data_IF_019249857585
#
_entry.id   IF_019249857585
#
_cell.length_a   1.000
_cell.length_b   1.000
_cell.length_c   1.000
_cell.angle_alpha   90.00
_cell.angle_beta   90.00
_cell.angle_gamma   90.00
#
_symmetry.space_group_name_H-M   'P 1'
#
loop_
_entity.id
_entity.type
_entity.pdbx_description
1 polymer ?
#
# COMPACT_ATOMS: atom_id res chain seq x y z
N UNK A 1 61.63 58.73 5.19
CA UNK A 1 61.17 57.83 3.97
C UNK A 1 61.14 56.54 4.38
N UNK A 2 60.15 56.18 4.10
CA UNK A 2 59.73 54.76 3.80
C UNK A 2 60.25 53.83 4.88
N UNK A 3 58.99 53.65 6.13
CA UNK A 3 57.81 52.60 5.72
C UNK A 3 57.98 51.39 6.04
N UNK A 4 57.17 50.66 6.97
CA UNK A 4 57.33 49.76 7.82
C UNK A 4 56.66 48.32 7.08
N UNK A 5 56.90 46.99 7.06
CA UNK A 5 55.66 46.45 7.82
C UNK A 5 55.92 45.64 9.33
N UNK A 6 54.90 45.49 9.77
CA UNK A 6 53.65 45.02 10.54
C UNK A 6 53.67 43.37 10.68
N UNK A 7 53.24 42.57 12.29
CA UNK A 7 52.36 42.88 13.11
C UNK A 7 52.26 42.17 14.04
N UNK A 8 52.17 42.59 15.49
CA UNK A 8 51.98 41.80 16.49
C UNK A 8 50.38 41.09 16.45
N UNK A 9 50.30 39.86 17.27
CA UNK A 9 49.45 39.87 18.39
C UNK A 9 49.06 38.48 18.76
N UNK A 10 49.35 38.09 20.06
CA UNK A 10 48.86 37.12 20.86
C UNK A 10 47.66 37.06 21.25
N UNK A 11 46.64 35.62 21.44
CA UNK A 11 45.78 35.23 22.43
C UNK A 11 45.57 34.05 22.85
N UNK A 12 46.00 33.42 24.12
CA UNK A 12 44.92 33.53 25.44
C UNK A 12 44.14 33.08 25.39
N UNK A 13 43.88 32.19 25.76
CA UNK A 13 42.66 30.79 26.36
C UNK A 13 41.22 31.70 26.83
N UNK A 14 40.33 30.42 26.51
CA UNK A 14 39.36 29.86 27.52
C UNK A 14 38.48 28.98 27.12
N UNK A 15 38.16 28.42 28.34
CA UNK A 15 37.63 27.10 28.88
C UNK A 15 36.36 27.11 28.21
N UNK A 16 35.37 26.03 28.35
CA UNK A 16 33.79 25.83 28.63
C UNK A 16 33.56 24.49 29.26
N UNK A 17 32.49 24.22 30.09
CA UNK A 17 32.15 23.31 30.82
C UNK A 17 30.87 22.77 29.52
N UNK A 18 31.30 21.74 29.17
CA UNK A 18 30.13 21.07 28.70
C UNK A 18 28.95 20.42 29.50
N UNK A 19 27.63 20.64 29.65
CA UNK A 19 26.75 20.60 30.52
C UNK A 19 26.11 18.89 29.97
N UNK A 20 26.07 17.84 30.81
CA UNK A 20 25.52 16.31 30.37
C UNK A 20 23.94 16.53 30.32
N UNK A 21 23.40 16.95 29.35
CA UNK A 21 21.65 17.07 29.05
C UNK A 21 21.52 15.35 29.41
N UNK A 22 20.80 15.04 29.80
CA UNK A 22 20.65 14.03 30.20
C UNK A 22 19.26 13.78 29.35
N UNK A 23 19.06 13.79 27.90
CA UNK A 23 17.85 13.56 27.08
C UNK A 23 17.57 11.90 27.37
N UNK A 24 16.30 12.13 28.37
CA UNK A 24 15.46 10.49 28.11
C UNK A 24 14.97 10.78 26.81
N UNK A 25 15.90 9.99 25.62
CA UNK A 25 15.23 9.15 24.79
C UNK A 25 14.24 8.38 25.16
N UNK A 26 13.08 9.30 25.42
CA UNK A 26 11.22 8.55 24.73
C UNK A 26 11.62 7.88 23.65
N UNK A 27 12.37 6.75 23.90
CA UNK A 27 11.88 5.45 22.59
C UNK A 27 10.43 5.43 22.48
N UNK A 28 9.66 6.61 22.16
CA UNK A 28 8.37 6.22 21.34
C UNK A 28 8.17 5.21 20.57
N UNK A 29 8.43 3.69 21.01
CA UNK A 29 8.16 2.80 20.46
C UNK A 29 6.60 3.18 19.29
N UNK A 30 6.99 3.21 18.16
CA UNK A 30 6.27 3.53 16.71
C UNK A 30 5.20 2.75 16.73
N UNK A 31 4.17 2.24 17.50
CA UNK A 31 3.21 1.05 17.52
C UNK A 31 2.57 1.43 16.32
N UNK A 32 3.18 -0.04 15.60
CA UNK A 32 2.57 -0.12 14.36
C UNK A 32 1.19 -0.06 14.55
N UNK A 33 0.28 1.45 13.60
CA UNK A 33 -0.61 1.39 13.56
C UNK A 33 -1.39 0.88 12.22
N UNK A 34 -1.86 -0.51 12.60
CA UNK A 34 -2.32 -1.33 11.62
C UNK A 34 -3.43 -0.46 10.57
N UNK A 35 -2.96 -0.54 9.14
CA UNK A 35 -4.34 0.28 8.73
C UNK A 35 -5.35 -0.95 7.49
N UNK A 36 -5.93 -1.52 7.98
CA UNK A 36 -7.01 -2.43 7.63
C UNK A 36 -8.37 -2.35 6.66
N UNK A 37 -8.78 -1.39 5.75
CA UNK A 37 -10.30 -1.41 6.03
C UNK A 37 -10.30 -2.38 4.49
N UNK A 38 -11.41 -2.49 4.30
CA UNK A 38 -12.22 -3.73 3.32
C UNK A 38 -13.27 -2.99 2.65
N UNK A 39 -13.16 -3.46 1.49
CA UNK A 39 -14.40 -2.79 0.60
C UNK A 39 -14.53 -3.87 -0.76
N UNK A 40 -15.67 -3.54 -1.09
CA UNK A 40 -16.43 -4.19 -2.02
C UNK A 40 -16.17 -4.00 -3.74
N UNK A 41 -15.88 -4.80 -4.60
CA UNK A 41 -15.69 -4.32 -5.69
C UNK A 41 -17.01 -5.08 -6.32
N UNK A 42 -17.90 -4.57 -6.98
CA UNK A 42 -19.06 -5.01 -7.85
C UNK A 42 -18.53 -5.78 -9.36
N UNK A 43 -17.96 -6.84 -9.97
CA UNK A 43 -17.46 -7.14 -10.60
C UNK A 43 -18.13 -8.14 -11.95
N UNK A 44 -18.48 -7.39 -13.21
CA UNK A 44 -18.89 -8.55 -14.27
C UNK A 44 -17.38 -9.68 -14.81
N UNK A 45 -17.08 -10.58 -14.33
CA UNK A 45 -16.45 -10.93 -14.69
C UNK A 45 -15.85 -10.98 -16.54
N UNK A 46 -14.80 -11.38 -16.53
CA UNK A 46 -14.11 -11.39 -17.97
C UNK A 46 -15.29 -12.42 -19.25
N UNK A 47 -15.54 -13.34 -18.73
CA UNK A 47 -16.30 -14.58 -18.75
C UNK A 47 -17.47 -14.23 -18.14
N UNK A 48 -18.75 -14.31 -19.71
CA UNK A 48 -19.71 -13.66 -19.58
C UNK A 48 -20.77 -15.02 -18.93
N UNK A 49 -20.42 -16.35 -18.40
CA UNK A 49 -21.31 -17.18 -18.06
C UNK A 49 -20.35 -16.82 -16.57
N UNK A 50 -19.79 -15.83 -15.92
CA UNK A 50 -19.48 -16.01 -14.54
C UNK A 50 -19.93 -14.13 -13.85
N UNK A 51 -21.39 -13.39 -15.30
CA UNK A 51 -22.08 -12.41 -14.15
C UNK A 51 -22.30 -12.64 -12.88
N UNK A 52 -22.27 -11.50 -12.47
CA UNK A 52 -22.76 -11.26 -10.23
C UNK A 52 -21.65 -11.73 -9.85
N UNK A 53 -20.52 -11.63 -9.98
CA UNK A 53 -19.26 -12.40 -8.68
C UNK A 53 -18.66 -10.63 -7.89
N UNK A 54 -18.65 -10.58 -6.99
CA UNK A 54 -17.84 -9.72 -6.23
C UNK A 54 -16.81 -10.01 -5.60
N UNK A 55 -15.72 -9.20 -5.70
CA UNK A 55 -14.64 -9.02 -5.26
C UNK A 55 -14.17 -8.44 -4.15
N UNK A 56 -13.79 -9.13 -2.46
CA UNK A 56 -13.70 -8.10 -1.52
C UNK A 56 -12.22 -8.07 -1.87
N UNK A 57 -11.59 -6.89 -0.96
CA UNK A 57 -10.18 -6.03 -1.19
C UNK A 57 -9.61 -5.90 0.10
N UNK A 58 -9.16 -6.00 0.72
CA UNK A 58 -8.20 -5.48 2.25
C UNK A 58 -7.22 -5.23 2.06
N UNK A 59 -6.85 -3.77 2.02
CA UNK A 59 -5.37 -3.15 2.17
C UNK A 59 -5.40 -3.07 3.41
N UNK A 60 -3.82 -3.66 3.55
CA UNK A 60 -2.94 -3.85 4.80
C UNK A 60 -1.85 -2.92 4.41
N UNK A 61 -1.33 -2.07 5.71
CA UNK A 61 0.33 -1.06 5.81
C UNK A 61 0.15 -1.74 7.23
N UNK A 62 2.04 -1.99 7.40
CA UNK A 62 2.32 -2.52 8.85
C UNK A 62 3.23 -3.31 8.14
N UNK A 63 3.07 -4.19 7.83
CA UNK A 63 3.68 -5.46 7.39
C UNK A 63 5.15 -5.49 7.30
N UNK A 64 5.60 -4.43 6.14
CA UNK A 64 7.22 -4.49 6.11
C UNK A 64 6.77 -2.95 5.37
N UNK A 65 8.26 -2.07 5.89
CA UNK A 65 8.27 -0.85 5.54
C UNK A 65 8.04 -0.62 3.94
N UNK A 66 7.53 0.63 3.60
CA UNK A 66 7.14 1.17 2.26
C UNK A 66 6.87 0.09 0.92
N UNK A 67 5.85 -0.74 2.16
CA UNK A 67 5.27 -1.33 1.27
C UNK A 67 3.44 -1.46 1.88
N UNK A 68 2.54 -1.98 0.92
CA UNK A 68 1.27 -1.52 1.17
C UNK A 68 1.51 -3.55 0.75
N UNK A 69 -0.28 -4.34 1.41
CA UNK A 69 -0.31 -5.36 0.70
C UNK A 69 -2.10 -5.42 0.77
N UNK A 70 -2.24 -6.06 -0.15
CA UNK A 70 -3.70 -5.85 -0.69
C UNK A 70 -4.12 -7.17 -0.95
N UNK A 71 -5.14 -7.90 -0.03
CA UNK A 71 -5.62 -9.37 -0.12
C UNK A 71 -7.07 -9.37 -0.57
N UNK A 72 -7.23 -10.37 -1.71
CA UNK A 72 -8.44 -10.53 -2.29
C UNK A 72 -9.67 -11.59 -1.91
N UNK A 73 -10.38 -11.75 -1.74
CA UNK A 73 -11.51 -12.46 -1.40
C UNK A 73 -12.43 -12.50 -2.50
N UNK A 74 -12.53 -14.01 -3.90
CA UNK A 74 -14.15 -13.59 -4.51
C UNK A 74 -15.24 -14.29 -4.14
N UNK A 75 -16.38 -13.38 -4.43
CA UNK A 75 -17.76 -14.03 -4.24
C UNK A 75 -18.22 -14.65 -5.31
N UNK A 76 -18.50 -15.57 -5.65
CA UNK A 76 -18.68 -15.71 -7.24
C UNK A 76 -19.73 -16.57 -6.83
N UNK A 77 -21.25 -16.32 -7.07
CA UNK A 77 -22.70 -16.87 -7.02
C UNK A 77 -22.59 -17.55 -8.41
N UNK A 78 -21.44 -18.44 -9.04
CA UNK A 78 -21.99 -19.23 -10.34
C UNK A 78 -23.32 -19.90 -9.99
N UNK A 79 -24.28 -20.24 -11.43
CA UNK A 79 -25.21 -21.17 -11.83
C UNK A 79 -24.04 -22.31 -11.99
N UNK A 80 -22.91 -22.35 -11.62
CA UNK A 80 -21.79 -23.92 -12.15
C UNK A 80 -21.95 -24.28 -10.77
N UNK A 81 -22.22 -24.13 -9.73
CA UNK A 81 -22.42 -24.72 -8.68
C UNK A 81 -23.77 -25.61 -8.83
N UNK A 82 -24.66 -25.40 -10.00
CA UNK A 82 -25.70 -26.71 -10.30
C UNK A 82 -24.96 -27.84 -10.79
N UNK A 83 -23.89 -27.92 -11.54
CA UNK A 83 -22.68 -29.01 -12.03
C UNK A 83 -22.64 -28.46 -13.53
N UNK A 84 -23.03 -27.55 -14.46
CA UNK A 84 -22.80 -27.32 -15.72
C UNK A 84 -21.76 -26.75 -16.40
N UNK A 85 -21.07 -26.73 -15.63
CA UNK A 85 -19.61 -25.33 -16.46
C UNK A 85 -18.29 -25.99 -15.88
N UNK A 86 -17.25 -25.84 -17.24
CA UNK A 86 -16.23 -26.09 -17.06
C UNK A 86 -15.35 -24.91 -17.36
N UNK A 87 -15.61 -23.83 -16.73
CA UNK A 87 -14.95 -22.20 -16.92
C UNK A 87 -14.45 -21.89 -15.41
N UNK A 88 -13.21 -21.26 -15.63
CA UNK A 88 -12.68 -20.65 -14.82
C UNK A 88 -13.36 -19.53 -14.74
N UNK A 89 -14.01 -18.64 -13.47
CA UNK A 89 -14.31 -17.42 -13.33
C UNK A 89 -12.92 -16.51 -12.90
N UNK A 90 -12.29 -15.83 -13.95
CA UNK A 90 -11.14 -14.68 -13.42
C UNK A 90 -11.28 -13.69 -13.60
N UNK A 91 -11.21 -12.75 -13.25
CA UNK A 91 -10.54 -10.96 -13.69
C UNK A 91 -9.24 -10.96 -13.07
N UNK A 92 -8.41 -9.57 -13.80
CA UNK A 92 -7.60 -8.65 -13.43
C UNK A 92 -7.87 -7.33 -13.02
N UNK A 93 -7.10 -7.54 -11.58
CA UNK A 93 -7.46 -6.43 -10.88
C UNK A 93 -5.75 -5.53 -10.72
N UNK A 94 -6.03 -4.19 -10.85
CA UNK A 94 -4.94 -3.17 -11.35
C UNK A 94 -5.49 -2.25 -9.99
N UNK A 95 -4.00 -2.01 -9.51
CA UNK A 95 -4.18 -1.23 -7.89
C UNK A 95 -3.64 0.00 -8.67
N UNK A 96 -4.01 1.33 -9.12
CA UNK A 96 -3.19 2.17 -8.83
C UNK A 96 -2.86 3.02 -7.56
N UNK A 97 -1.72 3.41 -7.97
CA UNK A 97 -1.07 3.83 -6.28
C UNK A 97 -0.54 5.53 -6.73
N UNK A 98 -0.62 6.08 -5.79
CA UNK A 98 0.14 7.45 -5.62
C UNK A 98 0.74 7.68 -4.34
N UNK A 99 2.11 7.65 -4.00
CA UNK A 99 2.10 8.55 -2.75
C UNK A 99 2.22 9.99 -2.82
N UNK A 100 1.70 10.79 -2.22
CA UNK A 100 1.79 12.22 -1.94
C UNK A 100 2.84 13.12 -1.55
N UNK A 101 3.97 12.46 -0.64
CA UNK A 101 4.95 13.32 -0.64
C UNK A 101 6.18 13.40 -1.51
N UNK A 102 6.02 11.99 -2.09
CA UNK A 102 7.28 12.06 -3.28
C UNK A 102 6.87 11.83 -4.48
N UNK A 103 5.46 12.35 -4.91
CA UNK A 103 5.04 12.05 -5.88
C UNK A 103 4.79 11.26 -7.01
N UNK A 104 5.44 9.86 -6.46
CA UNK A 104 5.25 8.78 -7.28
C UNK A 104 4.61 8.17 -7.10
N UNK A 105 3.94 7.09 -8.58
CA UNK A 105 2.79 6.64 -9.11
C UNK A 105 3.13 5.29 -9.62
N UNK A 106 2.20 4.81 -9.47
CA UNK A 106 2.66 3.30 -10.32
C UNK A 106 1.00 2.41 -10.13
N UNK A 107 1.07 1.37 -11.55
CA UNK A 107 0.13 0.25 -11.29
C UNK A 107 0.67 -1.27 -10.88
N UNK A 108 0.00 -2.25 -10.37
CA UNK A 108 0.14 -3.06 -10.22
C UNK A 108 -1.22 -4.54 -10.32
N UNK A 109 -0.64 -5.07 -10.96
CA UNK A 109 -1.88 -5.71 -11.88
C UNK A 109 -1.65 -7.79 -11.03
N UNK A 110 -3.39 -8.06 -10.37
CA UNK A 110 -3.24 -9.47 -10.06
C UNK A 110 -4.47 -10.20 -10.45
N UNK A 111 -4.05 -11.50 -10.82
CA UNK A 111 -5.01 -12.11 -11.46
C UNK A 111 -6.18 -13.03 -10.04
N UNK A 112 -7.32 -12.31 -9.98
CA UNK A 112 -7.59 -13.16 -8.92
C UNK A 112 -8.99 -14.08 -9.45
N UNK A 113 -9.34 -15.41 -9.10
CA UNK A 113 -9.96 -16.37 -10.06
C UNK A 113 -10.94 -17.00 -8.64
N UNK A 114 -11.89 -17.89 -9.24
CA UNK A 114 -12.69 -18.66 -8.75
C UNK A 114 -13.08 -19.58 -9.50
N UNK A 115 -13.25 -20.86 -9.16
CA UNK A 115 -13.31 -22.66 -9.55
C UNK A 115 -14.53 -23.16 -9.08
N UNK A 116 -15.46 -23.73 -9.28
CA UNK A 116 -16.74 -24.59 -8.65
C UNK A 116 -16.32 -25.51 -7.94
N UNK A 117 -15.54 -26.00 -7.56
CA UNK A 117 -14.49 -26.85 -6.56
C UNK A 117 -14.47 -25.90 -5.41
N UNK A 118 -14.18 -24.58 -5.19
CA UNK A 118 -13.55 -24.01 -4.38
C UNK A 118 -14.29 -23.10 -3.32
N UNK A 119 -16.14 -23.39 -3.66
CA UNK A 119 -16.84 -22.72 -2.89
C UNK A 119 -17.23 -21.43 -2.86
N UNK A 120 -18.28 -20.83 -2.50
CA UNK A 120 -18.48 -19.12 -2.67
C UNK A 120 -17.38 -18.66 -2.24
N UNK A 121 -16.30 -18.38 -1.56
CA UNK A 121 -15.97 -17.63 -1.00
C UNK A 121 -14.02 -18.14 -1.30
N UNK A 122 -13.13 -17.76 -2.19
CA UNK A 122 -12.21 -18.16 -2.37
C UNK A 122 -10.97 -16.82 -2.02
N UNK A 123 -10.04 -17.15 -1.20
CA UNK A 123 -9.15 -16.93 -0.95
C UNK A 123 -7.87 -16.34 -2.09
N UNK A 124 -7.87 -15.32 -2.35
CA UNK A 124 -6.65 -15.42 -3.66
C UNK A 124 -5.15 -14.85 -3.00
N UNK A 125 -4.23 -15.37 -3.51
CA UNK A 125 -2.98 -14.41 -3.48
C UNK A 125 -3.06 -13.44 -3.12
N UNK A 126 -2.03 -12.82 -1.90
CA UNK A 126 -1.99 -11.27 -2.00
C UNK A 126 -1.12 -10.99 -2.96
N UNK A 127 -1.44 -9.60 -3.18
CA UNK A 127 -0.51 -8.59 -3.71
C UNK A 127 0.27 -7.26 -2.82
N UNK A 128 1.73 -7.44 -3.09
CA UNK A 128 2.54 -6.83 -2.13
C UNK A 128 3.04 -5.37 -3.21
N UNK A 129 2.60 -4.15 -2.82
CA UNK A 129 3.06 -3.23 -3.65
C UNK A 129 4.27 -2.03 -3.08
N UNK A 130 5.28 -2.01 -4.04
CA UNK A 130 6.41 -1.12 -3.12
C UNK A 130 5.52 0.11 -3.51
N UNK A 131 5.55 1.13 -2.69
CA UNK A 131 4.96 1.96 -2.87
C UNK A 131 5.92 3.65 -2.27
N UNK A 132 6.83 3.15 -1.77
CA UNK A 132 8.05 4.25 -0.89
C UNK A 132 7.61 4.65 0.77
N UNK A 133 8.38 5.57 1.49
CA UNK A 133 7.93 6.23 2.29
C UNK A 133 6.49 6.95 2.69
N UNK A 134 5.51 7.42 2.76
CA UNK A 134 4.63 8.38 3.01
C UNK A 134 2.71 8.02 2.74
N UNK A 135 2.12 9.24 3.03
CA UNK A 135 1.08 8.66 2.84
C UNK A 135 0.70 8.30 1.05
N UNK A 136 -0.07 7.57 1.16
CA UNK A 136 -0.67 7.54 -0.19
C UNK A 136 -2.01 6.84 -0.47
N UNK A 137 -2.57 7.08 -1.87
CA UNK A 137 -3.99 7.06 -2.48
C UNK A 137 -3.78 5.69 -3.33
N UNK A 138 -4.83 4.50 -3.14
CA UNK A 138 -4.58 3.33 -3.82
C UNK A 138 -6.24 3.32 -4.31
N UNK A 139 -6.04 3.34 -5.67
CA UNK A 139 -7.41 2.98 -6.30
C UNK A 139 -7.76 1.34 -7.08
N UNK A 140 -8.37 0.75 -7.13
CA UNK A 140 -8.25 -0.58 -7.41
C UNK A 140 -9.25 -0.56 -8.47
N UNK A 141 -8.93 -1.28 -9.69
CA UNK A 141 -9.77 -0.99 -11.05
C UNK A 141 -9.87 -2.48 -11.66
N UNK A 142 -10.94 -3.00 -12.23
CA UNK A 142 -10.54 -4.25 -12.77
C UNK A 142 -10.90 -4.37 -13.99
N UNK A 143 -10.65 -5.45 -15.06
CA UNK A 143 -10.05 -5.75 -16.14
C UNK A 143 -11.65 -5.59 -17.09
N UNK A 144 -12.89 -5.83 -16.61
CA UNK A 144 -14.29 -5.81 -16.74
C UNK A 144 -15.06 -4.54 -15.95
N UNK A 145 -16.06 -4.26 -17.00
CA UNK A 145 -17.00 -3.01 -16.11
C UNK A 145 -17.34 -3.21 -14.39
N UNK A 146 -16.95 -2.05 -13.39
CA UNK A 146 -17.50 -2.30 -11.95
C UNK A 146 -17.36 -0.73 -12.08
N UNK A 147 -18.72 -0.91 -10.56
CA UNK A 147 -19.06 0.01 -10.10
C UNK A 147 -19.26 0.16 -9.10
N UNK A 148 -18.86 0.50 -7.91
CA UNK A 148 -18.21 1.59 -7.69
C UNK A 148 -16.67 1.13 -7.56
N UNK A 149 -15.67 1.53 -8.31
CA UNK A 149 -14.14 1.63 -7.93
C UNK A 149 -13.68 2.19 -6.29
N UNK A 150 -13.43 1.12 -5.72
CA UNK A 150 -12.35 0.75 -4.44
C UNK A 150 -11.33 2.10 -4.03
N UNK A 151 -11.82 2.95 -3.56
CA UNK A 151 -10.56 3.98 -3.48
C UNK A 151 -10.06 4.02 -2.04
N UNK A 152 -8.85 3.87 -1.30
CA UNK A 152 -8.29 3.39 -0.10
C UNK A 152 -7.39 4.98 -0.01
N UNK A 153 -7.48 5.95 1.18
CA UNK A 153 -6.77 6.87 1.35
C UNK A 153 -5.50 6.03 2.58
N UNK A 154 -4.66 5.43 2.13
CA UNK A 154 -3.45 4.97 3.60
C UNK A 154 -2.79 6.16 4.53
N UNK A 155 -2.89 5.73 5.39
CA UNK A 155 -1.91 7.06 6.28
C UNK A 155 -0.37 6.65 6.31
N UNK A 156 0.48 7.92 6.73
CA UNK A 156 1.63 8.13 6.28
C UNK A 156 1.91 7.27 8.19
N UNK A 157 2.84 6.30 7.44
CA UNK A 157 3.64 5.95 8.69
C UNK A 157 4.75 6.88 9.62
#
# INVERSE_FOLDING_TARGET
MKKHPVVTRSLVLASALAAVIGTSAAQAGAQERYFSPQQRIHTLAEVPQCFGGTVDVNVQSGYAPNEIRANFTTHLYSPAWAGSADYECYLSIYADWRNHDTGLSGTAEQRVASWRFMGPNVANPYLDIETGEGPLTVTFRTSAAHAPSPTFEVPAR
#
